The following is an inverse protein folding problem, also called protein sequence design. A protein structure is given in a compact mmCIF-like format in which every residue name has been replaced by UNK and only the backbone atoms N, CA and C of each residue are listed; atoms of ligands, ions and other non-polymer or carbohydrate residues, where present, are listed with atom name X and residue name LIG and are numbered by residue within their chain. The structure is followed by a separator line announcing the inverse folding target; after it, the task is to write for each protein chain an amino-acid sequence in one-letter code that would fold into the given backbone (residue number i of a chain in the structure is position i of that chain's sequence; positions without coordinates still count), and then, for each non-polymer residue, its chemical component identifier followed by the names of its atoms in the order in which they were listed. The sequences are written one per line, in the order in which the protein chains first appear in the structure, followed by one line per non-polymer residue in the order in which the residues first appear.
data_IF_885699401514
#
_entry.id   IF_885699401514
#
_cell.length_a   1.000
_cell.length_b   1.000
_cell.length_c   1.000
_cell.angle_alpha   90.00
_cell.angle_beta   90.00
_cell.angle_gamma   90.00
#
_symmetry.space_group_name_H-M   'P 1'
#
loop_
_entity.id
_entity.type
_entity.pdbx_description
1 polymer ?
#
# COMPACT_ATOMS: atom_id res chain seq x y z
N UNK A 1 1.85 5.61 -17.46
CA UNK A 1 1.79 6.55 -15.78
C UNK A 1 1.56 5.49 -14.50
N UNK A 2 2.45 5.73 -13.71
CA UNK A 2 2.70 4.39 -12.72
C UNK A 2 1.63 4.83 -11.17
N UNK A 3 0.75 3.87 -10.75
CA UNK A 3 -0.13 3.99 -9.75
C UNK A 3 -0.28 3.34 -8.96
N UNK A 4 0.32 3.62 -7.81
CA UNK A 4 0.66 2.53 -6.50
C UNK A 4 -0.99 2.90 -5.58
N UNK A 5 -1.20 1.72 -5.98
CA UNK A 5 -2.78 1.57 -5.40
C UNK A 5 -2.38 0.59 -3.44
N UNK A 6 -2.26 1.22 -2.30
CA UNK A 6 -2.72 0.56 -1.02
C UNK A 6 -3.89 0.44 0.24
N UNK A 7 -3.58 -0.96 0.02
CA UNK A 7 -5.23 -1.20 1.27
C UNK A 7 -4.43 -1.84 2.37
N UNK A 8 -4.47 -0.60 3.27
CA UNK A 8 -4.03 -1.39 4.72
C UNK A 8 -4.98 -1.99 5.56
N UNK A 9 -4.71 -3.12 6.06
CA UNK A 9 -5.93 -3.81 7.15
C UNK A 9 -5.10 -3.45 8.96
N UNK A 10 -5.42 -3.97 9.90
CA UNK A 10 -4.93 -3.86 11.41
C UNK A 10 -3.26 -4.60 11.25
N UNK A 11 -3.20 -5.73 10.30
CA UNK A 11 -2.14 -6.47 10.37
C UNK A 11 -1.01 -7.01 8.75
N UNK A 12 -2.00 -5.89 8.17
CA UNK A 12 -1.28 -6.21 6.76
C UNK A 12 -1.46 -4.80 5.89
N UNK A 13 -0.88 -5.07 4.55
CA UNK A 13 -0.97 -4.04 3.74
C UNK A 13 -0.73 -4.95 2.31
N UNK A 14 -2.02 -4.64 1.49
CA UNK A 14 -1.91 -5.44 0.37
C UNK A 14 -1.52 -3.83 -0.70
N UNK A 15 -1.07 -4.42 -1.51
CA UNK A 15 -0.82 -2.80 -2.69
C UNK A 15 -0.54 -3.83 -4.27
N UNK A 16 -1.05 -3.23 -5.62
CA UNK A 16 -0.87 -2.84 -6.26
C UNK A 16 -0.16 -2.06 -7.23
N UNK A 17 1.36 -2.52 -8.06
CA UNK A 17 1.46 -0.98 -9.03
C UNK A 17 0.40 -1.03 -10.41
N UNK A 18 0.32 -0.38 -10.85
CA UNK A 18 -0.59 -0.13 -12.55
C UNK A 18 0.19 0.33 -13.25
N UNK A 19 0.17 0.04 -14.65
CA UNK A 19 0.47 1.20 -15.71
C UNK A 19 -0.70 2.04 -15.82
N UNK A 20 -1.32 3.31 -15.90
CA UNK A 20 -2.59 3.47 -16.32
C UNK A 20 -2.20 4.08 -17.51
N UNK A 21 -1.19 4.05 -18.41
CA UNK A 21 -1.13 4.18 -20.11
C UNK A 21 -1.74 2.83 -20.72
N UNK A 22 -1.85 1.56 -20.23
CA UNK A 22 -1.94 0.22 -20.59
C UNK A 22 -3.17 -0.29 -19.16
N UNK A 23 -2.86 0.19 -18.39
CA UNK A 23 -3.84 -0.74 -17.97
C UNK A 23 -3.38 -1.97 -17.22
N UNK A 24 -2.14 -2.08 -17.39
CA UNK A 24 -1.25 -3.23 -16.98
C UNK A 24 -1.08 -3.18 -15.10
N UNK A 25 -0.93 -4.53 -14.38
CA UNK A 25 -0.75 -4.53 -13.46
C UNK A 25 0.96 -4.81 -13.20
N UNK A 26 1.73 -3.76 -13.27
CA UNK A 26 2.82 -4.20 -13.11
C UNK A 26 3.50 -4.87 -11.71
N UNK A 27 2.87 -4.96 -10.36
CA UNK A 27 2.97 -5.65 -9.43
C UNK A 27 1.80 -6.49 -8.50
N UNK A 28 1.75 -7.52 -7.99
CA UNK A 28 0.74 -6.80 -6.63
C UNK A 28 1.81 -7.67 -5.75
N UNK A 29 1.33 -7.53 -4.16
CA UNK A 29 2.24 -8.02 -2.74
C UNK A 29 1.12 -7.35 -1.92
N UNK A 30 1.64 -8.18 -0.98
CA UNK A 30 0.64 -8.60 0.73
C UNK A 30 2.10 -8.20 1.52
N UNK A 31 2.00 -7.47 2.31
CA UNK A 31 2.84 -7.33 3.83
C UNK A 31 1.63 -7.90 4.77
N UNK A 32 1.84 -9.28 5.49
CA UNK A 32 0.92 -9.74 6.34
C UNK A 32 1.92 -10.14 8.09
N UNK A 33 0.77 -10.26 8.72
CA UNK A 33 1.69 -10.71 9.93
C UNK A 33 2.45 -9.09 10.78
N UNK A 34 1.70 -8.36 10.74
CA UNK A 34 2.69 -6.75 11.31
C UNK A 34 2.51 -6.95 12.80
N UNK A 35 3.74 -6.31 13.42
CA UNK A 35 3.36 -6.75 14.86
C UNK A 35 3.67 -8.01 15.47
N UNK A 36 3.66 -9.10 14.57
CA UNK A 36 3.82 -10.31 14.91
C UNK A 36 5.55 -10.97 14.80
N UNK A 37 5.87 -11.88 15.76
CA UNK A 37 7.51 -11.91 15.88
C UNK A 37 7.93 -12.61 14.27
N UNK A 38 6.92 -13.66 13.46
CA UNK A 38 7.54 -13.65 11.90
C UNK A 38 6.43 -12.87 11.10
N UNK A 39 7.01 -11.98 10.71
CA UNK A 39 6.06 -10.94 9.84
C UNK A 39 6.49 -11.92 8.31
N UNK A 40 5.78 -11.49 7.50
CA UNK A 40 5.47 -12.34 5.71
C UNK A 40 5.56 -11.11 4.87
N UNK A 41 6.11 -10.72 3.79
CA UNK A 41 6.43 -9.98 2.64
C UNK A 41 6.54 -11.19 1.33
N UNK A 42 5.28 -10.89 0.66
CA UNK A 42 5.50 -11.24 -0.86
C UNK A 42 5.04 -10.34 -2.03
N UNK A 43 5.75 -10.32 -2.76
CA UNK A 43 5.63 -9.83 -4.00
C UNK A 43 6.00 -10.51 -5.28
N UNK A 44 5.07 -9.76 -6.14
CA UNK A 44 4.68 -10.45 -7.20
C UNK A 44 5.02 -9.59 -8.63
N UNK A 45 6.09 -9.50 -9.07
CA UNK A 45 6.14 -8.86 -10.17
C UNK A 45 5.64 -9.17 -11.67
N UNK A 46 5.36 -8.36 -12.42
CA UNK A 46 4.98 -8.99 -13.54
C UNK A 46 6.02 -9.11 -14.64
N UNK A 47 6.54 -10.30 -15.08
CA UNK A 47 7.37 -11.67 -16.08
C UNK A 47 8.73 -11.68 -14.92
N UNK A 48 8.31 -11.76 -14.02
CA UNK A 48 9.46 -11.74 -13.09
C UNK A 48 8.89 -13.12 -12.12
N UNK A 49 10.19 -13.65 -11.23
CA UNK A 49 9.72 -14.84 -10.18
C UNK A 49 9.08 -14.10 -9.35
N UNK A 50 8.17 -14.83 -8.54
CA UNK A 50 7.98 -14.20 -7.08
C UNK A 50 8.66 -14.16 -6.13
N UNK A 51 9.07 -13.12 -5.32
CA UNK A 51 9.85 -12.97 -4.21
C UNK A 51 9.14 -12.75 -3.06
N UNK A 52 9.65 -13.62 -1.91
CA UNK A 52 9.40 -13.74 -0.78
C UNK A 52 10.27 -13.94 0.77
N UNK A 53 10.41 -12.74 1.54
CA UNK A 53 10.53 -12.81 2.84
C UNK A 53 10.01 -12.48 3.86
N UNK A 54 10.14 -13.31 4.88
CA UNK A 54 10.10 -13.81 6.13
C UNK A 54 10.85 -13.21 7.20
N UNK A 55 10.86 -12.43 7.82
CA UNK A 55 11.12 -11.39 9.36
C UNK A 55 10.51 -10.61 10.11
N UNK A 56 10.77 -10.20 10.95
CA UNK A 56 9.73 -9.36 11.73
C UNK A 56 10.00 -8.08 11.15
N UNK A 57 8.16 -7.53 11.30
CA UNK A 57 7.35 -6.23 10.76
C UNK A 57 6.86 -5.55 11.75
N UNK A 58 7.04 -4.96 12.57
CA UNK A 58 6.82 -4.65 13.80
C UNK A 58 5.91 -3.55 13.59
N UNK A 59 5.65 -2.68 12.85
CA UNK A 59 4.63 -1.43 12.11
C UNK A 59 4.25 -1.31 10.59
N UNK A 60 3.52 -0.81 10.32
CA UNK A 60 3.06 -0.60 9.09
C UNK A 60 3.48 0.14 8.37
N UNK A 61 4.52 1.36 9.00
CA UNK A 61 5.44 2.15 8.22
C UNK A 61 6.92 1.06 7.85
N UNK A 62 6.98 0.14 8.46
CA UNK A 62 8.49 -0.56 8.70
C UNK A 62 7.95 -1.80 7.57
N UNK A 63 6.62 -2.46 7.02
CA UNK A 63 6.25 -2.61 5.90
C UNK A 63 6.44 -2.56 4.91
N UNK A 64 5.89 -0.80 4.70
CA UNK A 64 5.79 0.21 3.82
C UNK A 64 7.30 0.36 2.97
N UNK A 65 7.90 0.91 4.20
CA UNK A 65 9.42 0.86 3.84
C UNK A 65 10.03 -0.18 3.39
N UNK A 66 9.73 -1.71 3.10
CA UNK A 66 10.16 -3.16 2.96
C UNK A 66 9.74 -2.61 1.69
N UNK A 67 8.14 -2.75 1.35
CA UNK A 67 7.67 -2.33 0.17
C UNK A 67 8.47 -1.11 -0.68
N UNK A 68 8.40 -0.23 -0.18
CA UNK A 68 9.30 1.20 -1.08
C UNK A 68 10.65 0.14 -1.64
N UNK A 69 11.35 -0.68 -0.42
CA UNK A 69 12.91 -0.60 -1.23
C UNK A 69 12.53 -1.83 -2.14
N UNK A 70 11.62 -2.99 -2.16
CA UNK A 70 11.33 -4.11 -3.19
C UNK A 70 10.93 -3.29 -4.22
N UNK A 71 10.34 -2.55 -4.74
CA UNK A 71 9.90 -1.77 -5.32
C UNK A 71 11.06 -1.11 -6.26
N UNK A 72 11.82 -0.81 -5.82
CA UNK A 72 13.09 -0.31 -6.12
C UNK A 72 14.36 -1.16 -6.13
N UNK A 73 14.00 -2.36 -6.14
CA UNK A 73 15.18 -3.35 -6.04
C UNK A 73 16.18 -3.42 -7.62
N UNK A 74 17.21 -3.30 -7.34
CA UNK A 74 17.65 -3.26 -9.19
C UNK A 74 17.61 -5.10 -10.14
N UNK A 75 17.01 -5.24 -9.29
CA UNK A 75 16.95 -7.04 -9.77
C UNK A 75 15.44 -7.60 -9.80
N UNK A 76 14.81 -7.42 -8.61
CA UNK A 76 13.28 -7.97 -7.97
C UNK A 76 12.35 -6.76 -8.20
N UNK A 77 12.77 -5.56 -8.32
CA UNK A 77 11.76 -4.06 -8.46
C UNK A 77 11.06 -3.80 -9.69
N UNK A 78 10.46 -3.13 -9.84
CA UNK A 78 9.67 -2.40 -11.12
C UNK A 78 9.82 -1.16 -11.26
N UNK A 79 10.72 -0.20 -10.91
CA UNK A 79 10.86 0.77 -10.85
C UNK A 79 12.14 0.99 -10.17
N UNK A 80 12.97 1.95 -11.19
CA UNK A 80 14.41 2.74 -10.95
C UNK A 80 14.61 3.39 -9.72
N UNK A 81 13.84 4.48 -10.15
CA UNK A 81 13.30 5.62 -9.03
C UNK A 81 12.06 5.99 -8.74
N UNK A 82 12.03 6.07 -7.39
CA UNK A 82 10.51 6.76 -6.66
C UNK A 82 9.85 7.35 -7.40
N UNK A 83 10.47 8.74 -8.40
CA UNK A 83 9.60 9.59 -9.19
C UNK A 83 9.04 8.73 -10.41
N UNK A 84 9.00 7.35 -10.28
CA UNK A 84 8.37 7.22 -12.04
C UNK A 84 6.78 6.59 -10.37
N UNK A 85 6.43 6.60 -9.58
CA UNK A 85 5.66 6.47 -9.28
C UNK A 85 4.64 7.90 -9.29
N UNK A 86 3.34 8.02 -9.89
CA UNK A 86 2.91 9.11 -10.49
C UNK A 86 2.01 9.67 -9.23
N UNK A 87 1.41 8.41 -8.54
CA UNK A 87 0.58 8.90 -7.34
C UNK A 87 -0.06 7.41 -6.52
N UNK A 88 -0.36 7.12 -5.24
CA UNK A 88 -0.63 6.45 -4.42
C UNK A 88 -1.91 6.62 -4.07
N UNK A 89 -2.87 5.46 -4.19
CA UNK A 89 -4.75 5.52 -4.20
C UNK A 89 -4.48 4.91 -2.72
N UNK A 90 -5.16 5.13 -1.90
CA UNK A 90 -5.38 4.48 -0.68
C UNK A 90 -6.89 4.29 -0.28
N UNK A 91 -7.18 2.88 -0.29
CA UNK A 91 -8.66 2.57 0.19
C UNK A 91 -8.60 3.14 1.38
N UNK A 92 -9.53 3.72 1.98
CA UNK A 92 -10.43 4.47 3.31
C UNK A 92 -11.49 3.53 3.15
N UNK A 93 -11.70 3.52 4.46
CA UNK A 93 -13.08 1.98 4.44
C UNK A 93 -14.77 3.16 4.81
N UNK A 94 -14.34 4.07 5.33
CA UNK A 94 -15.57 5.23 6.06
C UNK A 94 -15.13 6.54 5.59
N UNK A 95 -15.87 7.57 4.62
CA UNK A 95 -15.83 8.69 4.60
C UNK A 95 -17.06 9.26 4.74
N UNK A 96 -17.70 8.76 5.57
CA UNK A 96 -18.99 9.56 6.40
C UNK A 96 -19.74 9.98 5.54
N UNK A 97 -20.86 11.17 5.81
CA UNK A 97 -21.44 11.62 4.53
C UNK A 97 -20.31 12.67 3.79
N UNK A 98 -19.12 13.27 4.55
CA UNK A 98 -18.34 14.49 4.03
C UNK A 98 -17.50 13.64 2.56
N UNK A 99 -17.35 12.80 2.45
CA UNK A 99 -16.66 12.00 1.80
C UNK A 99 -17.38 10.51 0.90
N UNK A 100 -17.70 10.80 -0.84
CA UNK A 100 -18.80 10.03 -1.04
C UNK A 100 -18.08 9.76 -2.66
N UNK A 101 -16.81 10.31 -2.63
CA UNK A 101 -16.35 9.99 -4.61
C UNK A 101 -14.65 10.17 -3.85
N UNK A 102 -13.82 9.63 -4.82
CA UNK A 102 -11.93 9.53 -5.01
C UNK A 102 -12.07 10.96 -4.27
N UNK A 103 -11.43 11.63 -3.18
CA UNK A 103 -10.46 12.62 -3.04
C UNK A 103 -9.39 13.21 -2.91
N UNK A 104 -8.34 13.83 -3.02
CA UNK A 104 -7.44 14.09 -3.04
C UNK A 104 -6.83 14.08 -1.24
N UNK A 105 -5.76 13.60 -0.53
CA UNK A 105 -5.95 13.51 0.89
C UNK A 105 -4.98 14.91 1.05
N UNK A 106 -5.47 15.79 1.65
CA UNK A 106 -4.87 17.27 2.39
C UNK A 106 -4.76 17.06 3.76
N UNK A 107 -4.38 17.62 4.77
CA UNK A 107 -4.54 17.75 6.24
C UNK A 107 -6.11 17.64 7.00
N UNK A 108 -7.17 18.61 5.96
CA UNK A 108 -8.72 18.39 6.23
C UNK A 108 -8.87 17.31 6.48
N UNK A 109 -9.01 16.39 5.20
CA UNK A 109 -9.11 14.64 4.57
C UNK A 109 -8.65 14.54 5.87
N UNK A 110 -7.29 14.12 6.25
CA UNK A 110 -7.02 13.15 7.11
C UNK A 110 -7.55 13.78 8.58
N UNK A 111 -7.92 15.03 8.96
CA UNK A 111 -8.64 15.06 9.87
C UNK A 111 -9.76 14.57 10.01
N UNK A 112 -10.59 14.76 9.10
CA UNK A 112 -11.81 14.51 9.26
C UNK A 112 -12.26 12.79 9.02
N UNK A 113 -11.41 11.49 8.78
CA UNK A 113 -10.76 10.55 8.50
C UNK A 113 -10.78 9.39 9.93
N UNK A 114 -9.90 10.39 10.72
CA UNK A 114 -9.30 10.66 12.21
C UNK A 114 -11.19 10.55 12.88
N UNK A 115 -11.63 11.52 12.88
CA UNK A 115 -12.84 11.72 13.35
C UNK A 115 -13.64 11.02 12.97
N UNK A 116 -13.93 10.21 11.82
CA UNK A 116 -14.35 9.10 11.62
C UNK A 116 -14.41 7.92 12.15
N UNK A 117 -13.26 7.77 12.40
CA UNK A 117 -12.65 6.45 13.28
C UNK A 117 -13.79 5.45 14.24
N UNK A 118 -14.12 6.20 14.81
CA UNK A 118 -15.27 5.53 15.60
C UNK A 118 -16.35 4.76 14.77
N UNK A 119 -16.99 5.13 13.47
CA UNK A 119 -17.59 4.20 12.56
C UNK A 119 -17.07 3.59 12.36
N UNK A 120 -16.04 3.52 12.12
CA UNK A 120 -15.13 2.00 11.23
C UNK A 120 -13.37 2.03 12.04
N UNK A 121 -13.90 1.59 13.34
CA UNK A 121 -12.59 0.92 14.32
C UNK A 121 -11.40 0.50 14.09
N UNK A 122 -11.91 -0.76 12.87
CA UNK A 122 -11.44 -2.24 12.76
C UNK A 122 -10.99 -1.84 11.23
N UNK A 123 -11.06 -0.42 10.74
CA UNK A 123 -10.14 -0.27 9.23
C UNK A 123 -9.94 1.43 9.28
N UNK A 124 -11.00 2.19 9.62
CA UNK A 124 -10.12 3.55 9.82
C UNK A 124 -9.41 3.89 11.31
N UNK A 125 -8.08 3.35 11.70
CA UNK A 125 -7.78 3.85 13.24
C UNK A 125 -6.91 4.85 13.00
#
# INVERSE_FOLDING_TARGET
MKILVINSGSSSIKYQCFDMTTQAVLATGLVERIGEPAGRLIHRPAGKPQVERNNAIPTHRDGLAQVAALLLDPVEGIIESPNEINAVGHRVVHGGERFSAPTVIDDAVRETIRDLAPLAPLHNP
#
